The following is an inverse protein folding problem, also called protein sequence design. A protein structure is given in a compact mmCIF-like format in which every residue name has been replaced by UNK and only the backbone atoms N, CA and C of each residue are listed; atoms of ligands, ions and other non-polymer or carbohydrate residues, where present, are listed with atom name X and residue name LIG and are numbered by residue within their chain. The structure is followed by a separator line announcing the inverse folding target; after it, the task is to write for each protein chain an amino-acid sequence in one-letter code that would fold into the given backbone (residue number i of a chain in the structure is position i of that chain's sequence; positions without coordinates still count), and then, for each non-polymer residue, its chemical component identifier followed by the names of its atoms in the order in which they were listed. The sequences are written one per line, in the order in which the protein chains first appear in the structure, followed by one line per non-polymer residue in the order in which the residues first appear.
data_IF_776070666119
#
_entry.id   IF_776070666119
#
_cell.length_a   1.000
_cell.length_b   1.000
_cell.length_c   1.000
_cell.angle_alpha   90.00
_cell.angle_beta   90.00
_cell.angle_gamma   90.00
#
_symmetry.space_group_name_H-M   'P 1'
#
loop_
_entity.id
_entity.type
_entity.pdbx_description
1 polymer ?
#
# COMPACT_ATOMS: atom_id res chain seq x y z
N UNK A 1 21.02 12.71 -17.18
CA UNK A 1 19.84 12.66 -15.97
C UNK A 1 19.33 13.83 -15.28
N UNK A 2 18.31 13.97 -15.13
CA UNK A 2 17.41 14.99 -14.26
C UNK A 2 17.90 15.05 -13.14
N UNK A 3 18.14 15.28 -11.55
CA UNK A 3 18.38 15.34 -10.44
C UNK A 3 17.47 16.34 -9.85
N UNK A 4 17.06 15.63 -8.61
CA UNK A 4 16.24 16.15 -7.75
C UNK A 4 14.31 16.83 -8.45
N UNK A 5 14.21 15.22 -9.30
CA UNK A 5 12.75 15.68 -9.46
C UNK A 5 11.32 15.14 -8.82
N UNK A 6 10.79 15.78 -9.25
CA UNK A 6 9.24 15.04 -8.15
C UNK A 6 9.50 13.80 -8.08
N UNK A 7 9.97 12.77 -8.78
CA UNK A 7 10.02 11.26 -8.43
C UNK A 7 11.11 11.27 -7.04
N UNK A 8 12.05 11.80 -7.38
CA UNK A 8 13.36 11.51 -6.13
C UNK A 8 12.55 11.73 -4.95
N UNK A 9 12.00 13.50 -4.79
CA UNK A 9 11.56 13.88 -3.92
C UNK A 9 10.73 12.68 -2.87
N UNK A 10 9.23 12.56 -3.90
CA UNK A 10 8.78 11.72 -3.52
C UNK A 10 9.38 10.36 -2.55
N UNK A 11 10.00 9.80 -3.62
CA UNK A 11 10.99 8.87 -3.04
C UNK A 11 11.69 8.33 -1.61
N UNK A 12 12.38 9.75 -1.64
CA UNK A 12 12.80 10.33 -0.55
C UNK A 12 12.35 10.60 0.67
N UNK A 13 10.96 11.25 0.58
CA UNK A 13 10.00 11.44 1.56
C UNK A 13 9.54 9.67 2.22
N UNK A 14 9.83 8.81 1.07
CA UNK A 14 8.86 7.66 1.94
C UNK A 14 9.87 6.43 2.00
N UNK A 15 11.29 6.53 1.91
CA UNK A 15 12.40 5.96 2.42
C UNK A 15 12.57 5.64 3.81
N UNK A 16 12.33 4.84 4.38
CA UNK A 16 12.41 4.10 5.71
C UNK A 16 13.87 3.82 6.04
N UNK A 17 14.56 2.68 5.41
CA UNK A 17 15.84 2.45 5.26
C UNK A 17 16.31 1.64 3.64
N UNK A 18 17.52 1.82 3.69
CA UNK A 18 18.38 0.50 3.16
C UNK A 18 18.38 -0.73 3.62
N UNK A 19 17.53 -1.86 3.03
CA UNK A 19 17.45 -3.28 3.23
C UNK A 19 19.33 -3.47 3.36
N UNK A 20 19.44 -4.90 3.84
CA UNK A 20 21.17 -5.51 3.32
C UNK A 20 21.12 -6.25 2.06
N UNK A 21 20.48 -6.08 1.64
CA UNK A 21 19.97 -6.72 -0.04
C UNK A 21 20.49 -5.41 -1.37
N UNK A 22 20.38 -3.78 -0.80
CA UNK A 22 20.78 -2.52 -1.39
C UNK A 22 18.95 -1.97 -1.91
N UNK A 23 18.26 -3.11 -1.63
CA UNK A 23 17.21 -2.48 -1.80
C UNK A 23 16.63 -1.97 -0.63
N UNK A 24 15.64 -0.46 -1.50
CA UNK A 24 14.80 0.00 -0.38
C UNK A 24 13.82 0.16 0.08
N UNK A 25 13.51 0.34 1.83
CA UNK A 25 12.04 -0.48 1.94
C UNK A 25 11.71 1.31 2.11
N UNK A 26 10.42 1.03 1.40
CA UNK A 26 9.59 2.27 1.55
C UNK A 26 8.31 1.87 2.51
N UNK A 27 7.82 3.37 2.86
CA UNK A 27 6.62 3.15 3.39
C UNK A 27 5.96 3.60 2.91
N UNK A 28 4.77 3.08 2.62
CA UNK A 28 3.45 3.32 1.78
C UNK A 28 2.48 3.64 2.72
N UNK A 29 1.78 5.21 2.08
CA UNK A 29 1.52 5.90 2.74
C UNK A 29 -0.33 6.01 2.11
N UNK A 30 -0.48 5.42 1.45
CA UNK A 30 -1.79 5.24 0.95
C UNK A 30 -2.13 4.16 0.39
N UNK A 31 -2.89 3.20 0.83
CA UNK A 31 -3.61 2.26 0.12
C UNK A 31 -4.76 2.63 -0.54
N UNK A 32 -4.90 2.03 -1.86
CA UNK A 32 -6.29 2.19 -2.91
C UNK A 32 -6.38 0.54 -2.98
N UNK A 33 -7.86 0.72 -2.30
CA UNK A 33 -7.95 -1.25 -2.02
C UNK A 33 -9.55 -0.99 -2.85
N UNK A 34 -10.18 -2.16 -3.54
CA UNK A 34 -10.82 -2.41 -4.31
C UNK A 34 -11.52 -4.09 -3.86
N UNK A 35 -13.44 -4.43 -3.88
CA UNK A 35 -13.75 -5.36 -3.62
C UNK A 35 -13.41 -6.71 -3.99
N UNK A 36 -12.44 -6.98 -5.52
CA UNK A 36 -12.24 -7.71 -6.03
C UNK A 36 -10.77 -8.57 -5.21
N UNK A 37 -9.78 -7.51 -5.31
CA UNK A 37 -8.45 -8.52 -4.86
C UNK A 37 -8.13 -7.96 -3.41
N UNK A 38 -9.03 -7.27 -2.58
CA UNK A 38 -8.91 -6.83 -1.48
C UNK A 38 -9.08 -7.93 -0.46
N UNK A 39 -10.56 -8.76 -1.04
CA UNK A 39 -10.70 -10.23 0.18
C UNK A 39 -9.46 -10.94 0.53
N UNK A 40 -8.35 -11.82 -0.57
CA UNK A 40 -7.27 -12.53 -0.31
C UNK A 40 -6.31 -12.06 0.55
N UNK A 41 -6.22 -10.36 0.64
CA UNK A 41 -4.78 -10.03 1.02
C UNK A 41 -5.63 -9.43 2.63
N UNK A 42 -7.05 -9.17 3.10
CA UNK A 42 -7.20 -9.49 4.20
C UNK A 42 -7.88 -10.49 4.89
N UNK A 43 -7.71 -11.88 4.10
CA UNK A 43 -7.94 -13.19 4.44
C UNK A 43 -6.59 -13.62 4.82
N UNK A 44 -5.78 -13.35 4.37
CA UNK A 44 -3.66 -13.48 4.79
C UNK A 44 -3.54 -12.25 6.08
N UNK A 45 -3.85 -11.47 5.67
CA UNK A 45 -3.88 -10.44 7.51
C UNK A 45 -4.46 -11.43 8.69
N UNK A 46 -6.00 -11.60 7.99
CA UNK A 46 -6.33 -12.82 9.52
C UNK A 46 -5.40 -14.18 9.70
N UNK A 47 -5.09 -14.87 8.88
CA UNK A 47 -4.49 -16.37 9.09
C UNK A 47 -2.97 -15.94 9.43
N UNK A 48 -2.70 -14.46 9.44
CA UNK A 48 -1.46 -14.24 10.39
C UNK A 48 -1.57 -13.78 11.65
N UNK A 49 -2.80 -13.73 12.06
CA UNK A 49 -2.86 -13.12 13.17
C UNK A 49 -3.11 -11.66 12.97
N UNK A 50 -2.69 -10.67 12.07
CA UNK A 50 -2.85 -9.16 11.77
C UNK A 50 -3.53 -8.42 11.77
N UNK A 51 -3.61 -7.64 12.04
CA UNK A 51 -4.95 -6.22 11.93
C UNK A 51 -3.89 -5.07 11.02
N UNK A 52 -4.90 -4.59 9.80
CA UNK A 52 -4.78 -3.11 8.98
C UNK A 52 -3.99 -2.33 10.36
N UNK A 53 -2.43 -2.13 9.90
CA UNK A 53 -1.69 -1.04 10.51
C UNK A 53 -2.68 0.15 10.53
N UNK A 54 -2.77 1.06 9.75
CA UNK A 54 -2.69 2.28 9.50
C UNK A 54 -4.65 2.41 8.70
N UNK A 55 -5.41 1.63 8.87
CA UNK A 55 -6.63 1.53 8.82
C UNK A 55 -6.98 3.41 8.19
N UNK A 56 -6.60 4.12 8.77
CA UNK A 56 -6.59 5.58 8.02
C UNK A 56 -6.26 6.12 7.53
N UNK A 57 -5.66 5.29 6.59
CA UNK A 57 -4.86 5.56 5.16
C UNK A 57 -4.39 4.26 4.34
N UNK A 58 -5.78 3.70 4.57
CA UNK A 58 -6.42 2.52 3.40
C UNK A 58 -7.72 2.68 3.27
N UNK A 59 -8.10 3.61 1.95
CA UNK A 59 -9.00 4.13 1.32
C UNK A 59 -9.40 2.48 0.46
N UNK A 60 -11.19 1.93 0.89
CA UNK A 60 -11.54 0.89 -0.01
C UNK A 60 -12.98 1.87 -0.62
N UNK A 61 -12.61 1.00 -2.14
CA UNK A 61 -13.90 1.54 -2.64
C UNK A 61 -14.90 -0.16 -3.34
N UNK A 62 -15.80 0.28 -3.30
CA UNK A 62 -16.40 -1.00 -4.07
C UNK A 62 -17.31 -0.32 -5.20
N UNK A 63 -16.32 -0.81 -6.48
CA UNK A 63 -16.72 0.20 -7.86
C UNK A 63 -16.90 -1.29 -9.13
N UNK A 64 -16.48 -2.43 -8.74
CA UNK A 64 -16.40 -3.67 -9.98
C UNK A 64 -17.48 -4.24 -10.00
N UNK A 65 -18.05 -4.98 -8.51
CA UNK A 65 -19.17 -6.23 -8.69
C UNK A 65 -20.43 -6.05 -7.68
N UNK A 66 -20.56 -3.92 -7.90
CA UNK A 66 -21.99 -4.11 -6.80
C UNK A 66 -23.09 -4.56 -7.22
N UNK A 67 -23.67 -5.48 -6.47
CA UNK A 67 -25.21 -6.03 -6.87
C UNK A 67 -26.04 -4.49 -7.50
N UNK A 68 -26.72 -5.16 -8.68
CA UNK A 68 -28.00 -3.88 -8.72
C UNK A 68 -29.52 -4.55 -8.40
N UNK A 69 -29.53 -5.58 -7.39
CA UNK A 69 -30.65 -5.96 -7.24
C UNK A 69 -30.69 -6.55 -5.35
#
# INVERSE_FOLDING_TARGET
MSTATLYDKVWALHQVAELPSGSTQLFIGLHLIHEVTSPQAFAALKDLGLSVRHPERTVATVDHIVPTT
#
